data_IF_932565316138
#
_entry.id   IF_932565316138
#
_cell.length_a   1.000
_cell.length_b   1.000
_cell.length_c   1.000
_cell.angle_alpha   90.00
_cell.angle_beta   90.00
_cell.angle_gamma   90.00
#
_symmetry.space_group_name_H-M   'P 1'
#
loop_
_entity.id
_entity.type
_entity.pdbx_description
1 polymer ?
#
# COMPACT_ATOMS: atom_id res chain seq x y z
N UNK A 1 31.45 -12.19 2.82
CA UNK A 1 30.78 -12.91 1.74
C UNK A 1 29.37 -13.61 2.98
N UNK A 2 28.03 -13.17 1.94
CA UNK A 2 27.18 -12.72 2.87
C UNK A 2 26.13 -13.29 3.45
N UNK A 3 26.51 -13.77 4.67
CA UNK A 3 25.61 -14.89 5.52
C UNK A 3 24.47 -14.33 6.31
N UNK A 4 23.98 -12.58 5.91
CA UNK A 4 22.94 -11.73 6.50
C UNK A 4 21.62 -12.62 6.13
N UNK A 5 21.68 -13.10 4.92
CA UNK A 5 20.27 -13.61 3.55
C UNK A 5 19.23 -14.21 4.30
N UNK A 6 19.74 -15.55 5.39
CA UNK A 6 18.74 -16.67 6.06
C UNK A 6 18.27 -16.24 7.44
N UNK A 7 17.51 -14.89 7.69
CA UNK A 7 16.98 -14.59 8.49
C UNK A 7 15.32 -14.83 8.89
N UNK A 8 14.92 -15.98 9.62
CA UNK A 8 13.89 -16.71 9.17
C UNK A 8 12.36 -16.03 9.53
N UNK A 9 13.12 -15.00 10.10
CA UNK A 9 12.25 -13.73 10.52
C UNK A 9 11.95 -12.55 9.51
N UNK A 10 12.85 -12.57 8.45
CA UNK A 10 12.48 -11.27 7.32
C UNK A 10 11.24 -11.53 6.25
N UNK A 11 10.82 -10.35 7.35
CA UNK A 11 9.60 -9.98 5.80
C UNK A 11 9.79 -10.35 4.52
N UNK A 12 8.67 -11.13 3.82
CA UNK A 12 8.95 -11.50 2.76
C UNK A 12 9.00 -10.41 1.55
N UNK A 13 10.31 -10.36 0.85
CA UNK A 13 10.88 -8.85 -0.15
C UNK A 13 9.71 -9.09 -1.09
N UNK A 14 8.71 -9.89 -1.60
CA UNK A 14 8.17 -10.34 -2.79
C UNK A 14 6.74 -9.05 -2.35
N UNK A 15 6.33 -8.68 -1.23
CA UNK A 15 5.15 -8.11 -0.56
C UNK A 15 5.33 -6.43 -1.07
N UNK A 16 6.74 -6.10 -1.11
CA UNK A 16 7.36 -4.71 -1.77
C UNK A 16 6.25 -4.22 -3.12
N UNK A 17 6.71 -5.48 -4.15
CA UNK A 17 6.44 -5.36 -5.46
C UNK A 17 5.14 -5.24 -5.67
N UNK A 18 4.36 -6.54 -5.14
CA UNK A 18 3.14 -6.15 -4.57
C UNK A 18 2.14 -4.64 -4.52
N UNK A 19 2.69 -4.36 -3.17
CA UNK A 19 2.04 -3.01 -2.62
C UNK A 19 2.72 -1.76 -3.64
N UNK A 20 3.69 -1.56 -3.90
CA UNK A 20 4.10 -0.60 -5.41
C UNK A 20 3.08 -0.71 -6.05
N UNK A 21 2.71 -1.96 -6.66
CA UNK A 21 2.08 -2.13 -8.24
C UNK A 21 0.72 -1.63 -7.86
N UNK A 22 0.22 -1.86 -6.85
CA UNK A 22 -1.58 -1.63 -6.75
C UNK A 22 -1.23 0.14 -6.01
N UNK A 23 -0.38 0.32 -4.88
CA UNK A 23 -0.14 1.92 -5.52
C UNK A 23 0.08 2.95 -6.07
N UNK A 24 0.58 2.07 -6.68
CA UNK A 24 0.70 2.87 -8.09
C UNK A 24 -0.54 2.85 -9.27
N UNK A 25 -1.42 2.38 -9.31
CA UNK A 25 -2.34 1.97 -10.09
C UNK A 25 -3.19 3.29 -9.73
N UNK A 26 -3.68 2.97 -7.98
CA UNK A 26 -4.26 4.25 -7.37
C UNK A 26 -3.94 5.72 -7.39
N UNK A 27 -2.55 5.81 -7.86
CA UNK A 27 -2.12 7.25 -8.07
C UNK A 27 -2.29 7.41 -9.05
N UNK A 28 -1.97 6.70 -10.07
CA UNK A 28 -2.30 6.86 -11.78
C UNK A 28 -3.94 7.38 -11.84
N UNK A 29 -4.78 6.61 -11.04
CA UNK A 29 -6.27 7.30 -10.78
C UNK A 29 -6.64 8.19 -10.22
N UNK A 30 -5.39 8.99 -9.37
CA UNK A 30 -5.55 10.16 -8.16
C UNK A 30 -4.67 11.10 -8.81
N UNK A 31 -4.42 11.36 -10.00
CA UNK A 31 -2.56 12.32 -9.88
C UNK A 31 -2.61 13.43 -9.02
N UNK A 32 -3.61 13.99 -9.01
CA UNK A 32 -3.65 15.51 -7.77
C UNK A 32 -3.01 15.60 -6.55
N UNK A 33 -3.14 14.34 -6.04
CA UNK A 33 -3.06 13.58 -4.75
C UNK A 33 -1.40 13.69 -4.64
N UNK A 34 -0.77 13.87 -3.65
CA UNK A 34 0.68 13.49 -3.17
C UNK A 34 0.78 12.49 -2.72
N UNK A 35 1.71 11.70 -2.67
CA UNK A 35 2.41 10.31 -2.27
C UNK A 35 1.99 10.30 -0.87
N UNK A 36 2.26 10.97 -0.14
CA UNK A 36 1.90 11.31 1.11
C UNK A 36 0.58 11.48 1.51
N UNK A 37 -0.49 12.19 1.08
CA UNK A 37 -1.10 12.43 1.52
C UNK A 37 -2.02 10.82 0.76
N UNK A 38 -1.99 10.34 -0.54
CA UNK A 38 -2.51 9.04 -0.07
C UNK A 38 -2.41 8.36 0.48
N UNK A 39 -1.10 7.94 1.17
CA UNK A 39 -0.63 6.94 2.23
C UNK A 39 -1.54 7.56 3.71
N UNK A 40 -1.80 8.58 4.16
CA UNK A 40 -2.52 8.90 4.82
C UNK A 40 -4.11 8.92 4.72
N UNK A 41 -4.89 9.12 3.35
CA UNK A 41 -6.18 8.65 3.21
C UNK A 41 -6.15 7.06 3.66
N UNK A 42 -5.17 6.52 2.61
CA UNK A 42 -5.69 4.85 3.14
C UNK A 42 -5.11 4.97 4.14
N UNK A 43 -4.06 5.11 5.13
CA UNK A 43 -4.26 5.11 6.99
C UNK A 43 -5.41 4.94 7.45
N UNK A 44 -6.69 6.36 7.29
CA UNK A 44 -7.60 6.52 7.62
C UNK A 44 -6.60 7.31 9.18
N UNK A 45 -7.59 7.11 10.09
CA UNK A 45 -7.15 7.41 11.48
C UNK A 45 -6.12 6.54 12.26
N UNK A 46 -5.26 5.68 11.12
CA UNK A 46 -4.80 4.87 12.14
C UNK A 46 -2.93 6.15 12.11
N UNK A 47 -1.98 5.42 12.82
CA UNK A 47 -0.69 6.18 12.42
C UNK A 47 -0.03 5.47 11.51
N UNK A 48 0.56 6.09 10.70
CA UNK A 48 1.22 5.52 9.25
C UNK A 48 2.06 4.90 9.90
N UNK A 49 2.87 4.91 10.71
CA UNK A 49 3.83 3.99 11.52
C UNK A 49 3.58 2.48 11.59
N UNK A 50 2.36 2.56 12.18
CA UNK A 50 1.75 1.31 13.01
C UNK A 50 1.06 0.39 11.91
N UNK A 51 0.35 1.29 10.52
CA UNK A 51 0.01 0.35 9.62
C UNK A 51 0.46 -1.16 8.91
N UNK A 52 -0.06 -2.12 9.50
CA UNK A 52 0.51 -3.39 8.49
C UNK A 52 0.48 -3.39 7.25
N UNK A 53 0.95 -4.24 6.67
CA UNK A 53 1.43 -3.70 5.25
C UNK A 53 0.09 -5.21 4.65
N UNK A 54 -0.58 -5.60 5.48
CA UNK A 54 -1.92 -6.29 5.01
C UNK A 54 -2.94 -5.65 5.17
N UNK A 55 -3.10 -4.39 6.40
CA UNK A 55 -4.13 -3.76 6.46
C UNK A 55 -3.87 -2.85 5.55
N UNK A 56 -3.12 -2.12 4.84
CA UNK A 56 -2.91 -1.37 4.07
C UNK A 56 -3.23 -1.78 2.60
N UNK A 57 -2.67 -3.12 2.57
CA UNK A 57 -3.82 -3.75 0.97
C UNK A 57 -5.02 -4.18 1.28
N UNK A 58 -5.47 -4.20 2.38
CA UNK A 58 -7.10 -4.60 2.87
C UNK A 58 -7.64 -3.23 2.20
N UNK A 59 -7.46 -2.16 2.28
CA UNK A 59 -7.33 -0.83 2.26
C UNK A 59 -7.55 -0.02 0.86
N UNK A 60 -6.10 -0.45 0.27
CA UNK A 60 -5.62 -0.25 -1.50
C UNK A 60 -6.88 -0.62 -2.26
N UNK A 61 -7.41 -2.27 -1.91
CA UNK A 61 -8.20 -2.71 -2.48
C UNK A 61 -9.99 -1.83 -2.10
N UNK A 62 -9.92 -1.76 -1.06
CA UNK A 62 -11.17 -0.80 -0.88
C UNK A 62 -11.26 0.39 -1.22
N UNK A 63 -10.28 1.13 -1.59
CA UNK A 63 -9.86 2.12 -2.08
C UNK A 63 -10.65 2.06 -3.71
N UNK A 64 -9.91 1.49 -4.38
CA UNK A 64 -10.42 1.11 -5.96
C UNK A 64 -11.65 0.30 -6.10
N UNK A 65 -12.23 -0.47 -5.24
CA UNK A 65 -13.54 -1.01 -5.21
C UNK A 65 -14.24 0.24 -5.41
N UNK A 66 -14.24 1.47 -4.33
CA UNK A 66 -14.91 2.33 -4.28
C UNK A 66 -15.25 3.40 -5.18
N UNK A 67 -14.05 3.54 -5.68
CA UNK A 67 -13.75 4.31 -6.96
C UNK A 67 -14.29 3.83 -7.99
N UNK A 68 -14.35 2.70 -8.57
CA UNK A 68 -15.08 1.97 -9.31
C UNK A 68 -16.16 1.99 -8.99
N UNK A 69 -17.51 1.77 -8.29
CA UNK A 69 -18.64 2.30 -8.18
C UNK A 69 -19.17 3.76 -8.39
N UNK A 70 -18.31 4.61 -8.33
CA UNK A 70 -18.51 6.09 -8.61
C UNK A 70 -18.15 6.91 -9.66
N UNK A 71 -18.25 5.68 -10.50
CA UNK A 71 -17.57 5.66 -12.47
C UNK A 71 -18.64 5.70 -13.07
N UNK A 72 -20.21 4.29 -11.82
CA UNK A 72 -20.96 4.49 -12.59
C UNK A 72 -22.36 4.86 -12.25
#
# INVERSE_FOLDING_TARGET
MQDWLFNPTRRNPNRIEEITNILKEIWLDAPDLRLRQLICILSKDRDVFSVEDDVLMAEMKEFRRKNAENIN
#
